data_IF_199763625740
#
_entry.id   IF_199763625740
#
_cell.length_a   1.000
_cell.length_b   1.000
_cell.length_c   1.000
_cell.angle_alpha   90.00
_cell.angle_beta   90.00
_cell.angle_gamma   90.00
#
_symmetry.space_group_name_H-M   'P 1'
#
loop_
_entity.id
_entity.type
_entity.pdbx_description
1 polymer ?
#
# COMPACT_ATOMS: atom_id res chain seq x y z
N UNK A 1 13.01 18.87 5.52
CA UNK A 1 11.53 17.74 6.18
C UNK A 1 10.53 17.30 5.31
N UNK A 2 10.28 16.33 5.22
CA UNK A 2 8.84 16.16 4.52
C UNK A 2 7.88 16.29 5.71
N UNK A 3 7.24 16.80 4.59
CA UNK A 3 5.83 17.97 5.26
C UNK A 3 4.24 16.99 5.37
N UNK A 4 4.80 16.48 4.59
CA UNK A 4 2.98 15.33 4.92
C UNK A 4 3.62 13.70 4.85
N UNK A 5 2.31 13.45 5.91
CA UNK A 5 2.67 11.85 6.10
C UNK A 5 1.65 11.19 6.03
N UNK A 6 0.85 9.89 5.84
CA UNK A 6 -0.52 8.95 6.24
C UNK A 6 0.17 7.76 6.14
N UNK A 7 -0.27 7.52 7.67
CA UNK A 7 -0.08 5.85 8.06
C UNK A 7 -2.16 5.07 7.97
N UNK A 8 -1.36 3.93 7.18
CA UNK A 8 -2.89 3.39 7.13
C UNK A 8 -2.97 1.93 7.49
N UNK A 9 -3.50 1.17 8.22
CA UNK A 9 -3.55 -0.36 8.58
C UNK A 9 -5.06 -1.01 7.74
N UNK A 10 -4.84 -1.62 7.24
CA UNK A 10 -5.56 -2.39 7.15
C UNK A 10 -5.98 -4.01 7.47
N UNK A 11 -7.21 -4.58 8.24
CA UNK A 11 -7.32 -5.31 8.61
C UNK A 11 -8.19 -6.10 7.83
N UNK A 12 -7.34 -7.26 7.87
CA UNK A 12 -7.63 -8.62 6.22
C UNK A 12 -6.51 -9.81 6.85
N UNK A 13 -7.43 -10.91 6.80
CA UNK A 13 -6.73 -12.54 6.39
C UNK A 13 -5.90 -12.55 5.33
N UNK A 14 -6.20 -11.35 4.57
CA UNK A 14 -5.23 -11.50 3.15
C UNK A 14 -4.08 -10.69 3.34
N UNK A 15 -3.95 -10.24 4.18
CA UNK A 15 -2.84 -9.26 4.82
C UNK A 15 -1.26 -9.83 4.03
N UNK A 16 -1.20 -10.66 4.16
CA UNK A 16 0.04 -11.29 3.44
C UNK A 16 0.14 -11.45 1.81
N UNK A 17 -0.58 -11.72 1.32
CA UNK A 17 -1.08 -11.99 0.28
C UNK A 17 -1.13 -10.27 -0.74
N UNK A 18 -1.84 -9.42 -0.34
CA UNK A 18 -1.62 -7.99 -0.16
C UNK A 18 -0.05 -7.23 -0.44
N UNK A 19 0.12 -7.85 0.64
CA UNK A 19 1.37 -7.59 0.85
C UNK A 19 2.71 -7.78 -0.45
N UNK A 20 2.44 -9.76 -0.97
CA UNK A 20 3.01 -10.11 -1.87
C UNK A 20 3.07 -9.25 -2.88
N UNK A 21 1.94 -8.83 -3.08
CA UNK A 21 1.31 -8.58 -4.68
C UNK A 21 2.42 -6.65 -4.55
N UNK A 22 2.34 -6.66 -3.82
CA UNK A 22 2.81 -4.86 -3.68
C UNK A 22 3.82 -4.80 -4.08
N UNK A 23 4.79 -5.87 -3.14
CA UNK A 23 6.25 -5.72 -3.29
C UNK A 23 7.10 -5.36 -4.44
N UNK A 24 6.16 -5.81 -5.88
CA UNK A 24 6.98 -5.46 -7.18
C UNK A 24 7.10 -3.93 -7.30
N UNK A 25 5.96 -3.26 -6.89
CA UNK A 25 6.01 -1.34 -6.76
C UNK A 25 6.74 -0.94 -5.60
N UNK A 26 6.47 -1.44 -4.48
CA UNK A 26 7.76 -0.48 -3.56
C UNK A 26 8.93 -0.27 -3.81
N UNK A 27 10.19 -0.87 -4.86
CA UNK A 27 11.05 -0.51 -4.88
C UNK A 27 11.44 0.26 -6.14
N UNK A 28 9.92 0.76 -6.91
CA UNK A 28 9.72 1.75 -8.12
C UNK A 28 10.44 3.29 -7.60
N UNK A 29 11.43 3.92 -7.39
CA UNK A 29 11.87 4.98 -7.32
C UNK A 29 11.78 6.21 -8.08
N UNK A 30 10.99 6.14 -8.97
CA UNK A 30 10.98 6.66 -10.04
C UNK A 30 10.18 8.37 -9.35
N UNK A 31 9.14 8.24 -8.21
CA UNK A 31 8.86 9.15 -7.70
C UNK A 31 9.85 10.33 -6.38
N UNK A 32 10.70 10.92 -6.99
CA UNK A 32 11.79 11.48 -6.13
C UNK A 32 10.96 12.52 -5.44
N UNK A 33 9.66 12.80 -5.03
CA UNK A 33 9.23 13.41 -4.23
C UNK A 33 7.85 12.91 -3.01
N UNK A 34 8.45 11.42 -3.43
CA UNK A 34 7.27 10.56 -2.13
C UNK A 34 7.96 9.11 -1.45
N UNK A 35 8.19 8.79 -0.66
CA UNK A 35 8.52 7.64 -0.39
C UNK A 35 7.09 6.34 0.64
N UNK A 36 7.30 5.44 -0.15
CA UNK A 36 6.48 4.41 0.30
C UNK A 36 6.95 3.46 0.95
N UNK A 37 6.35 2.74 2.22
CA UNK A 37 7.00 1.69 2.68
C UNK A 37 5.51 0.80 3.30
N UNK A 38 6.06 -0.67 3.16
CA UNK A 38 4.97 -1.30 3.63
C UNK A 38 5.57 -2.41 4.36
N UNK A 39 4.56 -3.40 5.33
CA UNK A 39 4.89 -3.60 6.16
C UNK A 39 4.08 -5.04 6.83
N UNK A 40 4.16 -6.05 7.43
CA UNK A 40 2.72 -6.67 8.06
C UNK A 40 3.02 -6.31 9.60
N UNK A 41 1.92 -6.15 10.44
CA UNK A 41 1.57 -6.30 11.67
C UNK A 41 1.24 -7.51 11.83
N UNK A 42 2.41 -8.94 12.68
CA UNK A 42 1.59 -9.70 12.08
C UNK A 42 1.11 -10.61 11.27
N UNK A 43 -0.24 -11.31 11.09
CA UNK A 43 -0.97 -12.28 10.26
C UNK A 43 -1.98 -11.79 9.55
N UNK A 44 -2.48 -10.67 10.21
CA UNK A 44 -3.90 -9.89 9.22
C UNK A 44 -3.77 -8.38 9.43
N UNK A 45 -2.66 -7.52 9.43
CA UNK A 45 -2.69 -6.71 9.24
C UNK A 45 -1.64 -6.41 8.41
N UNK A 46 -2.00 -5.36 7.40
CA UNK A 46 -1.25 -4.74 6.06
C UNK A 46 -1.15 -3.11 6.83
N UNK A 47 0.34 -2.51 6.74
CA UNK A 47 0.58 -1.14 7.36
C UNK A 47 0.98 -0.98 5.96
N UNK A 48 0.61 0.16 5.72
CA UNK A 48 0.94 1.37 4.45
C UNK A 48 1.38 2.75 4.80
N UNK A 49 2.84 3.18 5.23
CA UNK A 49 3.43 4.40 5.26
C UNK A 49 3.71 5.02 3.74
N UNK A 50 3.22 6.52 4.11
CA UNK A 50 3.34 7.07 2.44
C UNK A 50 3.74 8.55 3.31
N UNK A 51 4.87 8.59 2.50
CA UNK A 51 5.25 10.20 2.95
C UNK A 51 6.03 10.93 1.97
N UNK A 52 5.34 12.00 1.90
CA UNK A 52 5.75 13.12 0.59
C UNK A 52 6.28 14.23 0.99
N UNK A 53 6.73 15.64 0.20
CA UNK A 53 6.86 16.68 -0.27
C UNK A 53 5.67 17.48 0.14
N UNK A 54 4.81 17.12 -0.39
CA UNK A 54 3.59 17.71 -1.09
C UNK A 54 2.35 17.83 -1.20
N UNK A 55 1.43 17.70 -0.71
CA UNK A 55 -0.38 17.06 -0.65
C UNK A 55 -0.71 16.63 -2.25
N UNK A 56 0.03 17.17 -2.85
CA UNK A 56 -0.33 16.19 -4.47
C UNK A 56 0.66 15.29 -4.79
N UNK A 57 1.69 15.35 -4.59
CA UNK A 57 2.41 14.09 -4.20
C UNK A 57 1.80 12.52 -2.96
N UNK A 58 1.51 13.25 -1.65
CA UNK A 58 0.63 12.41 -0.95
C UNK A 58 -0.35 11.70 -1.78
N UNK A 59 -1.58 12.77 -2.79
CA UNK A 59 -2.77 12.37 -2.77
C UNK A 59 -2.35 11.34 -4.15
N UNK A 60 -1.72 11.46 -4.50
CA UNK A 60 -0.49 10.60 -5.90
C UNK A 60 -0.72 9.27 -5.85
N UNK A 61 0.51 9.16 -4.60
CA UNK A 61 0.81 8.14 -3.83
C UNK A 61 -0.26 7.48 -3.27
N UNK A 62 -1.35 7.79 -2.22
CA UNK A 62 -1.91 7.17 -1.74
C UNK A 62 -3.35 6.51 -2.91
N UNK A 63 -3.42 7.69 -3.95
CA UNK A 63 -4.38 6.82 -5.05
C UNK A 63 -3.82 5.56 -5.70
N UNK A 64 -2.80 5.48 -5.88
CA UNK A 64 -1.97 4.62 -6.63
C UNK A 64 -1.91 3.10 -5.91
N UNK A 65 -1.64 3.62 -4.26
CA UNK A 65 -1.72 2.11 -3.29
C UNK A 65 -2.81 1.63 -3.02
N UNK A 66 -3.65 2.44 -2.40
CA UNK A 66 -4.68 2.01 -2.28
C UNK A 66 -5.48 1.34 -3.53
N UNK A 67 -5.99 1.93 -4.75
CA UNK A 67 -6.36 1.14 -5.86
C UNK A 67 -5.52 -0.46 -6.24
N UNK A 68 -4.28 -0.45 -5.70
CA UNK A 68 -3.50 -2.14 -5.73
C UNK A 68 -3.78 -2.38 -4.81
N UNK A 69 -4.03 -2.07 -3.51
CA UNK A 69 -4.59 -2.57 -2.39
C UNK A 69 -6.25 -3.37 -2.65
N UNK A 70 -6.82 -3.03 -3.31
CA UNK A 70 -8.59 -3.36 -3.35
C UNK A 70 -8.21 -4.17 -4.51
N UNK A 71 -7.61 -3.89 -5.33
CA UNK A 71 -7.76 -4.94 -6.55
C UNK A 71 -6.90 -6.36 -5.56
N UNK A 72 -6.08 -6.07 -5.45
CA UNK A 72 -5.31 -7.57 -4.89
C UNK A 72 -6.47 -8.21 -3.69
N UNK A 73 -7.00 -7.92 -2.92
CA UNK A 73 -8.24 -7.78 -2.06
C UNK A 73 -9.27 -8.53 -2.40
N UNK A 74 -9.51 -7.71 -3.79
CA UNK A 74 -10.43 -8.54 -4.53
C UNK A 74 -10.29 -9.41 -5.19
N UNK A 75 -9.15 -10.07 -5.99
CA UNK A 75 -8.59 -10.79 -6.66
C UNK A 75 -8.43 -12.50 -5.70
N UNK A 76 -7.85 -11.74 -4.56
CA UNK A 76 -8.38 -13.26 -3.69
C UNK A 76 -9.46 -13.87 -3.42
N UNK A 77 -10.52 -12.84 -3.10
CA UNK A 77 -11.69 -13.25 -2.97
C UNK A 77 -12.40 -14.07 -3.66
N UNK A 78 -11.98 -13.40 -5.34
CA UNK A 78 -11.86 -14.66 -6.56
C UNK A 78 -12.05 -15.95 -6.52
N UNK A 79 -10.59 -15.93 -6.47
CA UNK A 79 -9.74 -17.52 -5.85
C UNK A 79 -10.39 -18.19 -5.16
N UNK A 80 -11.14 -17.59 -3.96
CA UNK A 80 -11.82 -18.55 -2.94
C UNK A 80 -13.20 -19.05 -3.17
N UNK A 81 -13.90 -18.39 -4.59
CA UNK A 81 -15.16 -19.03 -4.62
C UNK A 81 -14.99 -20.12 -5.48
N UNK A 82 -15.17 -21.24 -5.51
CA UNK A 82 -15.48 -22.78 -5.95
C UNK A 82 -15.93 -22.32 -7.08
#
# INVERSE_FOLDING_TARGET
MPQHEALFRFLTDHAEQIYRALEPELPDEVNTRSATRCWLEGNTTLVLEVVAEDSAALRASLNMYLRLINVADEVQEIVKKP
#
